data_IF_485920755524
#
_entry.id   IF_485920755524
#
_cell.length_a   1.000
_cell.length_b   1.000
_cell.length_c   1.000
_cell.angle_alpha   90.00
_cell.angle_beta   90.00
_cell.angle_gamma   90.00
#
_symmetry.space_group_name_H-M   'P 1'
#
loop_
_entity.id
_entity.type
_entity.pdbx_description
1 polymer ?
#
# COMPACT_ATOMS: atom_id res chain seq x y z
N UNK A 1 12.03 6.43 -0.29
CA UNK A 1 10.71 6.80 -0.50
C UNK A 1 10.79 8.00 -1.25
N UNK A 2 10.70 9.45 -0.87
CA UNK A 2 10.52 10.55 -1.85
C UNK A 2 11.34 10.84 -2.92
N UNK A 3 12.98 10.29 -2.61
CA UNK A 3 13.75 10.34 -3.98
C UNK A 3 13.63 9.21 -4.92
N UNK A 4 12.92 8.31 -4.66
CA UNK A 4 12.82 7.08 -5.02
C UNK A 4 11.49 6.94 -5.79
N UNK A 5 10.25 7.45 -5.68
CA UNK A 5 8.90 7.69 -6.10
C UNK A 5 8.45 6.14 -5.29
N UNK A 6 8.89 5.96 -4.82
CA UNK A 6 7.85 4.72 -3.83
C UNK A 6 6.51 4.92 -3.60
N UNK A 7 5.58 3.68 -3.87
CA UNK A 7 4.02 4.48 -3.42
C UNK A 7 4.28 4.02 -1.91
N UNK A 8 3.78 4.95 -0.96
CA UNK A 8 4.38 5.05 0.58
C UNK A 8 3.76 3.85 1.44
N UNK A 9 2.39 3.53 0.75
CA UNK A 9 1.40 2.38 1.25
C UNK A 9 1.59 1.71 0.74
N UNK A 10 2.18 1.36 -0.02
CA UNK A 10 2.53 0.00 -0.93
C UNK A 10 4.14 -0.49 -0.49
N UNK A 11 5.01 0.54 -0.31
CA UNK A 11 5.91 0.61 0.37
C UNK A 11 5.90 -0.30 1.94
N UNK A 12 5.07 0.72 2.56
CA UNK A 12 4.78 0.00 4.21
C UNK A 12 4.17 -1.27 4.24
N UNK A 13 3.60 -1.72 3.10
CA UNK A 13 2.44 -2.84 3.29
C UNK A 13 3.84 -4.21 3.02
N UNK A 14 4.83 -3.73 1.56
CA UNK A 14 5.25 -4.49 1.40
C UNK A 14 6.67 -4.97 2.54
N UNK A 15 6.73 -3.79 3.67
CA UNK A 15 7.82 -3.78 4.77
C UNK A 15 7.13 -4.90 5.61
N UNK A 16 5.94 -5.37 5.81
CA UNK A 16 5.48 -6.40 6.53
C UNK A 16 6.02 -7.74 6.96
N UNK A 17 6.83 -7.59 5.53
CA UNK A 17 6.88 -9.45 5.17
C UNK A 17 7.99 -9.49 4.83
N UNK A 18 9.37 -10.17 5.57
CA UNK A 18 10.42 -10.05 4.74
C UNK A 18 11.17 -10.81 3.16
N UNK A 19 10.08 -11.81 3.46
CA UNK A 19 10.47 -12.22 1.35
C UNK A 19 9.78 -10.85 0.02
N UNK A 20 8.91 -9.85 0.74
CA UNK A 20 8.95 -9.04 0.14
C UNK A 20 9.43 -7.90 0.07
N UNK A 21 11.00 -7.78 0.99
CA UNK A 21 12.17 -6.73 0.08
C UNK A 21 12.59 -7.02 -0.32
N UNK A 22 12.65 -8.37 -1.28
CA UNK A 22 13.30 -8.52 -2.95
C UNK A 22 12.39 -7.95 -3.80
N UNK A 23 11.08 -7.32 -3.57
CA UNK A 23 10.10 -6.76 -4.61
C UNK A 23 10.60 -5.40 -4.45
N UNK A 24 10.79 -4.85 -3.18
CA UNK A 24 11.18 -3.44 -2.61
C UNK A 24 12.55 -2.82 -3.18
N UNK A 25 13.15 -3.87 -3.33
CA UNK A 25 14.71 -3.43 -3.44
C UNK A 25 14.41 -3.28 -5.16
N UNK A 26 14.12 -4.22 -6.32
CA UNK A 26 14.24 -4.17 -7.50
C UNK A 26 13.35 -2.43 -7.75
N UNK A 27 12.65 -2.28 -7.22
CA UNK A 27 11.63 -0.63 -7.28
C UNK A 27 12.71 0.32 -6.91
N UNK A 28 13.94 0.44 -6.26
CA UNK A 28 14.83 1.09 -5.48
C UNK A 28 16.08 1.37 -6.86
N UNK A 29 15.94 2.81 -6.87
CA UNK A 29 17.36 3.29 -7.95
C UNK A 29 18.39 3.18 -7.06
N UNK A 30 18.91 3.47 -5.73
CA UNK A 30 19.86 3.21 -5.04
C UNK A 30 19.50 1.98 -4.10
N UNK A 31 19.82 0.70 -4.74
CA UNK A 31 20.12 -0.77 -3.71
C UNK A 31 21.09 -1.09 -2.83
N UNK A 32 22.22 -0.33 -3.01
CA UNK A 32 22.76 0.15 -2.24
C UNK A 32 21.93 0.56 -0.51
N UNK A 33 21.62 1.35 -1.00
CA UNK A 33 21.35 2.58 0.45
C UNK A 33 20.06 1.59 1.10
N UNK A 34 19.44 1.09 0.09
CA UNK A 34 17.83 -0.31 0.42
C UNK A 34 18.53 -1.19 1.57
N UNK A 35 19.57 -1.93 0.77
CA UNK A 35 20.13 -2.95 1.68
C UNK A 35 20.57 -2.45 2.89
N UNK A 36 21.76 -1.13 3.10
CA UNK A 36 21.83 -0.76 4.81
C UNK A 36 20.36 -0.57 5.50
N UNK A 37 19.11 0.19 4.68
CA UNK A 37 18.41 0.56 5.68
C UNK A 37 17.19 -1.25 5.86
N UNK A 38 17.40 -1.68 5.46
CA UNK A 38 16.68 -3.05 5.64
C UNK A 38 17.71 -3.85 6.68
N UNK A 39 18.77 -3.49 6.53
CA UNK A 39 20.03 -4.43 8.07
C UNK A 39 19.75 -3.60 9.05
N UNK A 40 19.25 -2.22 8.98
CA UNK A 40 19.38 -1.29 10.50
C UNK A 40 17.63 -1.99 10.88
N UNK A 41 17.15 -1.77 9.62
CA UNK A 41 15.04 -2.22 10.15
C UNK A 41 15.16 -3.64 11.02
N UNK A 42 15.72 -4.57 10.24
CA UNK A 42 15.85 -5.58 11.04
C UNK A 42 16.48 -5.93 12.24
N UNK A 43 17.29 -5.38 12.49
CA UNK A 43 17.75 -4.93 13.55
C UNK A 43 16.85 -4.12 14.47
N UNK A 44 16.77 -3.49 14.63
CA UNK A 44 14.96 -2.83 15.50
C UNK A 44 13.89 -3.47 15.69
N UNK A 45 14.08 -4.33 14.55
CA UNK A 45 12.71 -5.65 14.68
C UNK A 45 13.24 -6.78 15.46
N UNK A 46 14.51 -7.24 15.41
CA UNK A 46 14.70 -8.48 16.40
C UNK A 46 15.10 -7.85 17.98
N UNK A 47 15.27 -6.44 18.07
CA UNK A 47 15.71 -5.62 19.26
C UNK A 47 14.53 -5.36 20.36
N UNK A 48 13.33 -4.89 19.71
CA UNK A 48 12.24 -4.29 20.08
C UNK A 48 11.19 -4.52 19.31
N UNK A 49 10.51 -5.45 18.66
CA UNK A 49 9.78 -5.42 18.05
C UNK A 49 8.11 -6.42 19.36
N UNK A 50 7.24 -5.75 19.05
CA UNK A 50 6.43 -6.72 20.23
C UNK A 50 6.10 -7.67 19.47
N UNK A 51 5.60 -9.07 19.97
CA UNK A 51 5.03 -9.77 19.55
C UNK A 51 4.10 -9.92 18.55
N UNK A 52 3.40 -8.70 18.53
CA UNK A 52 2.50 -8.67 17.45
C UNK A 52 2.10 -7.57 16.56
N UNK A 53 3.76 -7.12 16.44
CA UNK A 53 3.57 -6.35 15.29
C UNK A 53 3.17 -6.53 14.22
N UNK A 54 2.78 -7.56 13.56
CA UNK A 54 2.01 -7.62 12.36
C UNK A 54 1.12 -7.54 11.99
N UNK A 55 0.36 -7.52 13.82
CA UNK A 55 -1.25 -7.60 13.78
C UNK A 55 -1.39 -5.56 14.07
N UNK A 56 -0.44 -4.99 14.45
CA UNK A 56 -0.37 -3.71 14.67
C UNK A 56 -0.56 -3.18 13.30
N UNK A 57 0.56 -3.48 12.49
CA UNK A 57 0.68 -3.24 11.37
C UNK A 57 -0.38 -3.27 10.12
N UNK A 58 -0.63 -4.29 10.31
CA UNK A 58 -2.14 -4.94 9.78
C UNK A 58 -3.25 -3.98 9.57
N UNK A 59 -3.68 -3.49 11.21
CA UNK A 59 -4.65 -2.32 11.63
C UNK A 59 -4.18 -0.92 11.25
N UNK A 60 -2.99 -0.46 11.14
CA UNK A 60 -2.17 0.44 10.86
C UNK A 60 -2.09 1.14 9.28
N UNK A 61 -1.84 -0.32 8.38
CA UNK A 61 -1.58 0.06 7.15
C UNK A 61 -2.37 0.03 5.95
N UNK A 62 -3.07 0.61 5.77
CA UNK A 62 -4.37 0.83 4.84
C UNK A 62 -4.13 0.09 3.91
N UNK A 63 -4.54 -1.10 3.07
CA UNK A 63 -5.30 -1.73 1.60
C UNK A 63 -5.46 -1.10 0.76
N UNK A 64 -6.55 -0.03 0.73
CA UNK A 64 -6.70 0.92 0.31
C UNK A 64 -6.56 2.44 0.61
N UNK A 65 -6.16 2.81 -0.51
CA UNK A 65 -5.86 4.69 -0.18
C UNK A 65 -6.92 5.13 -1.36
N UNK A 66 -7.79 6.50 -1.53
CA UNK A 66 -8.33 6.73 -2.69
C UNK A 66 -7.34 7.94 -2.98
N UNK A 67 -6.45 7.23 -4.26
CA UNK A 67 -5.66 7.59 -5.18
C UNK A 67 -6.33 9.19 -5.88
N UNK A 68 -6.04 9.72 -6.55
CA UNK A 68 -6.37 11.22 -7.27
C UNK A 68 -7.05 10.37 -8.92
N UNK A 69 -6.15 9.52 -9.20
CA UNK A 69 -6.59 9.11 -10.30
C UNK A 69 -8.32 8.23 -10.24
N UNK A 70 -8.00 7.40 -9.31
CA UNK A 70 -9.21 6.59 -8.83
C UNK A 70 -10.50 7.46 -8.53
N UNK A 71 -10.33 8.53 -8.23
CA UNK A 71 -11.21 9.55 -7.54
C UNK A 71 -12.22 10.26 -8.90
N UNK A 72 -10.85 10.43 -10.02
CA UNK A 72 -11.23 11.10 -10.77
C UNK A 72 -12.08 10.64 -11.73
N UNK A 73 -11.87 9.50 -11.87
CA UNK A 73 -13.00 8.04 -12.78
C UNK A 73 -13.94 7.85 -11.81
N UNK A 74 -14.11 8.09 -10.67
CA UNK A 74 -15.54 7.78 -10.12
C UNK A 74 -16.53 9.08 -10.21
N UNK A 75 -15.73 9.90 -10.49
CA UNK A 75 -16.54 11.63 -10.83
C UNK A 75 -16.71 11.44 -11.98
N UNK A 76 -16.42 11.24 -13.42
CA UNK A 76 -16.43 10.92 -14.44
C UNK A 76 -17.37 9.96 -14.97
N UNK A 77 -17.51 8.88 -13.96
CA UNK A 77 -18.73 7.86 -14.21
C UNK A 77 -19.83 8.55 -13.73
N UNK A 78 -20.11 9.36 -12.24
CA UNK A 78 -20.97 9.28 -11.97
C UNK A 78 -21.33 11.17 -12.48
N UNK A 79 -20.74 11.91 -13.59
CA UNK A 79 -21.40 12.96 -14.00
C UNK A 79 -22.13 12.35 -15.34
N UNK A 80 -22.12 10.68 -15.63
CA UNK A 80 -22.83 10.06 -16.52
C UNK A 80 -24.12 9.51 -16.04
N UNK A 81 -23.98 9.80 -14.75
CA UNK A 81 -25.04 9.33 -14.06
C UNK A 81 -24.86 7.50 -13.70
N UNK A 82 -23.61 7.26 -13.55
CA UNK A 82 -23.21 5.76 -13.32
C UNK A 82 -22.49 6.16 -11.40
N UNK A 83 -23.24 5.63 -10.88
CA UNK A 83 -22.89 5.79 -9.26
C UNK A 83 -22.03 4.51 -8.73
N UNK A 84 -21.95 3.51 -9.63
CA UNK A 84 -21.33 1.72 -9.27
C UNK A 84 -20.08 2.24 -8.52
N UNK A 85 -19.42 3.01 -9.73
CA UNK A 85 -17.98 3.27 -8.87
C UNK A 85 -17.99 3.88 -7.57
N UNK A 86 -18.85 5.11 -7.15
CA UNK A 86 -18.70 5.82 -6.19
C UNK A 86 -18.79 4.82 -5.16
N UNK A 87 -19.87 4.10 -4.93
CA UNK A 87 -20.71 2.77 -4.25
C UNK A 87 -19.33 1.97 -3.99
N UNK A 88 -18.85 1.46 -4.89
CA UNK A 88 -17.25 0.69 -4.88
C UNK A 88 -16.67 1.34 -3.66
N UNK A 89 -16.06 2.12 -4.31
CA UNK A 89 -14.86 2.68 -3.32
C UNK A 89 -15.64 3.34 -1.77
N UNK A 90 -16.40 4.07 -2.11
CA UNK A 90 -16.89 4.06 -0.61
C UNK A 90 -17.02 2.61 0.36
N UNK A 91 -17.25 1.63 -0.36
CA UNK A 91 -17.23 0.26 0.65
C UNK A 91 -15.76 -0.15 0.73
N UNK A 92 -14.69 0.06 -0.39
CA UNK A 92 -13.29 0.02 -0.03
C UNK A 92 -12.54 0.85 0.54
N UNK A 93 -13.31 2.11 1.24
CA UNK A 93 -12.37 3.29 1.65
C UNK A 93 -12.84 2.61 3.24
N UNK A 94 -14.17 2.37 3.80
CA UNK A 94 -15.30 2.17 4.43
C UNK A 94 -14.17 1.17 5.59
N UNK A 95 -13.56 0.20 4.87
CA UNK A 95 -12.76 -0.87 5.75
C UNK A 95 -11.53 -0.86 4.69
N UNK A 96 -10.15 0.42 4.98
CA UNK A 96 -9.51 0.33 4.30
C UNK A 96 -8.11 -0.48 4.69
N UNK A 97 -8.04 -1.49 5.75
CA UNK A 97 -6.82 -2.22 6.32
C UNK A 97 -7.27 -3.66 5.95
N UNK A 98 -8.76 -4.01 5.64
CA UNK A 98 -8.87 -5.55 5.19
C UNK A 98 -9.21 -5.37 3.27
N UNK A 99 -8.09 -6.51 3.05
CA UNK A 99 -8.34 -7.18 1.69
C UNK A 99 -9.69 -7.60 1.05
N UNK A 100 -10.49 -7.14 0.54
CA UNK A 100 -11.57 -7.44 -0.22
C UNK A 100 -11.46 -7.44 -1.66
N UNK A 101 -11.67 -8.71 -1.85
CA UNK A 101 -11.46 -9.58 -3.27
C UNK A 101 -12.18 -9.46 -4.43
N UNK A 102 -13.60 -9.59 -3.53
CA UNK A 102 -14.71 -9.45 -4.22
C UNK A 102 -15.20 -8.15 -5.07
N UNK A 103 -14.06 -6.93 -4.59
CA UNK A 103 -14.85 -5.21 -4.97
C UNK A 103 -13.63 -4.63 -5.60
N UNK A 104 -12.33 -5.24 -4.76
CA UNK A 104 -11.12 -4.90 -5.40
C UNK A 104 -10.38 -4.75 -6.35
N UNK A 105 -9.71 -3.95 -7.73
CA UNK A 105 -9.70 -3.97 -8.48
C UNK A 105 -7.83 -4.01 -8.64
N UNK A 106 -7.00 -3.92 -9.63
CA UNK A 106 -5.44 -4.73 -9.34
C UNK A 106 -5.31 -2.68 -10.04
N UNK A 107 -6.09 -1.39 -9.67
CA UNK A 107 -5.23 -0.16 -10.08
C UNK A 107 -5.27 0.70 -8.00
N UNK A 108 -6.87 -0.76 -7.58
CA UNK A 108 -6.78 0.11 -6.15
C UNK A 108 -5.36 -0.29 -5.41
N UNK A 109 -4.37 -1.52 -5.91
CA UNK A 109 -3.44 -2.37 -5.25
C UNK A 109 -2.48 -1.34 -5.75
N UNK A 110 -2.46 -1.17 -6.58
CA UNK A 110 -0.72 -0.80 -7.55
C UNK A 110 -0.46 0.50 -7.50
N UNK A 111 0.66 1.00 -7.53
CA UNK A 111 1.06 2.33 -7.75
C UNK A 111 0.91 3.18 -8.97
N UNK A 112 0.71 3.93 -8.75
CA UNK A 112 0.16 4.82 -10.40
C UNK A 112 1.32 4.95 -11.41
N UNK A 113 0.97 4.34 -12.59
CA UNK A 113 1.99 4.18 -13.61
C UNK A 113 2.13 5.41 -14.22
#
# INVERSE_FOLDING_TARGET
MQHEKLDYTTSFRLLMNEADFTTLRDDCIDTAAFDQFVKRYQRVVNEQAPHNRLAIMQTSNPVYILRNHIAQRAIELAEQNEFSEVERLFTLLSNPFTAQPEREQPEDLLPPV
#
